data_IF_464688543234
#
_entry.id   IF_464688543234
#
_cell.length_a   1.000
_cell.length_b   1.000
_cell.length_c   1.000
_cell.angle_alpha   90.00
_cell.angle_beta   90.00
_cell.angle_gamma   90.00
#
_symmetry.space_group_name_H-M   'P 1'
#
loop_
_entity.id
_entity.type
_entity.pdbx_description
1 polymer ?
#
# COMPACT_ATOMS: atom_id res chain seq x y z
N UNK A 1 18.48 32.59 -7.87
CA UNK A 1 19.64 32.29 -7.18
C UNK A 1 20.43 31.63 -8.13
N UNK A 2 21.98 32.12 -7.15
CA UNK A 2 23.05 32.53 -8.65
C UNK A 2 23.35 31.24 -8.92
N UNK A 3 23.55 31.11 -10.04
CA UNK A 3 23.54 29.46 -11.34
C UNK A 3 25.02 29.53 -10.81
N UNK A 4 26.20 30.47 -10.48
CA UNK A 4 27.15 30.03 -10.52
C UNK A 4 27.72 29.87 -9.14
N UNK A 5 27.01 29.76 -8.04
CA UNK A 5 26.87 29.05 -6.97
C UNK A 5 26.49 27.77 -6.69
N UNK A 6 25.44 27.36 -7.24
CA UNK A 6 25.34 25.76 -7.53
C UNK A 6 26.44 25.13 -8.08
N UNK A 7 26.67 25.69 -9.19
CA UNK A 7 28.00 25.04 -9.91
C UNK A 7 29.49 24.90 -9.06
N UNK A 8 29.63 26.04 -7.91
CA UNK A 8 30.40 25.87 -7.15
C UNK A 8 29.97 24.78 -6.09
N UNK A 9 29.01 24.67 -5.79
CA UNK A 9 28.73 23.51 -4.81
C UNK A 9 28.74 22.45 -5.20
N UNK A 10 28.60 21.63 -6.27
CA UNK A 10 28.38 20.26 -7.36
C UNK A 10 29.92 20.42 -7.34
N UNK A 11 30.80 21.45 -7.87
CA UNK A 11 31.78 21.07 -8.14
C UNK A 11 33.03 20.66 -6.88
N UNK A 12 32.61 21.77 -5.93
CA UNK A 12 33.24 21.39 -4.47
C UNK A 12 32.83 19.49 -3.97
N UNK A 13 31.67 19.59 -3.79
CA UNK A 13 31.37 17.80 -3.72
C UNK A 13 32.18 16.43 -4.89
N UNK A 14 32.19 17.20 -5.76
CA UNK A 14 33.30 16.26 -6.68
C UNK A 14 34.50 15.97 -6.82
N UNK A 15 35.04 17.15 -5.94
CA UNK A 15 36.49 17.26 -6.08
C UNK A 15 37.12 17.25 -4.51
N UNK A 16 36.17 16.02 -3.58
CA UNK A 16 36.75 15.23 -2.25
C UNK A 16 37.70 14.44 -2.69
N UNK A 17 38.72 13.81 -2.43
CA UNK A 17 39.69 12.56 -3.14
C UNK A 17 39.14 11.40 -2.63
N UNK A 18 38.55 10.77 -3.36
CA UNK A 18 38.01 9.61 -3.40
C UNK A 18 39.21 8.90 -3.05
N UNK A 19 39.54 8.16 -1.74
CA UNK A 19 40.56 7.32 -1.41
C UNK A 19 39.69 6.10 -1.31
N UNK A 20 39.41 5.66 -2.43
CA UNK A 20 38.56 4.05 -2.79
C UNK A 20 39.40 3.15 -2.30
N UNK A 21 39.30 3.15 -1.17
CA UNK A 21 39.23 1.73 -0.51
C UNK A 21 38.23 1.10 -0.22
N UNK A 22 38.16 0.24 -1.13
CA UNK A 22 37.64 -1.10 -1.88
C UNK A 22 36.72 -1.52 -0.85
N UNK A 23 35.61 -0.87 0.06
CA UNK A 23 34.77 -1.64 0.82
C UNK A 23 33.80 -2.41 -0.18
N UNK A 24 33.95 -3.63 0.43
CA UNK A 24 32.87 -4.32 0.03
C UNK A 24 31.30 -3.77 0.01
N UNK A 25 31.15 -3.89 -1.26
CA UNK A 25 29.30 -3.08 -1.12
C UNK A 25 28.65 -4.59 -0.60
N UNK A 26 27.78 -4.72 0.55
CA UNK A 26 26.99 -5.82 0.87
C UNK A 26 25.87 -5.73 0.03
N UNK A 27 25.56 -6.82 -1.24
CA UNK A 27 24.71 -6.65 -1.89
C UNK A 27 23.94 -8.23 -1.83
N UNK A 28 22.56 -8.11 -1.54
CA UNK A 28 21.79 -8.95 -0.97
C UNK A 28 20.57 -9.27 -2.24
N UNK A 29 20.41 -10.69 -1.99
CA UNK A 29 19.47 -10.88 -3.39
C UNK A 29 18.20 -11.38 -2.43
N UNK A 30 17.29 -11.25 -2.36
CA UNK A 30 16.00 -11.29 -1.44
C UNK A 30 14.53 -11.13 -2.88
N UNK A 31 13.87 -12.03 -2.26
CA UNK A 31 12.57 -12.38 -2.71
C UNK A 31 11.34 -12.70 -2.01
N UNK A 32 10.11 -12.69 -2.51
CA UNK A 32 9.32 -14.03 -1.68
C UNK A 32 8.45 -14.44 -2.95
N UNK A 33 7.62 -15.96 -2.81
CA UNK A 33 6.79 -16.01 -3.57
C UNK A 33 5.54 -16.57 -2.77
N UNK A 34 4.25 -15.87 -3.08
CA UNK A 34 3.16 -16.15 -1.96
C UNK A 34 2.01 -16.05 -3.49
N UNK A 35 2.16 -17.40 -3.16
CA UNK A 35 0.65 -18.02 -4.48
C UNK A 35 -0.73 -18.69 -3.70
N UNK A 36 -1.45 -18.39 -4.20
CA UNK A 36 -2.72 -18.63 -3.10
C UNK A 36 -3.29 -19.55 -4.42
N UNK A 37 -4.50 -20.59 -4.01
CA UNK A 37 -5.80 -21.63 -4.27
C UNK A 37 -6.94 -20.90 -3.77
N UNK A 38 -7.45 -20.04 -4.86
CA UNK A 38 -8.67 -19.26 -4.27
C UNK A 38 -10.06 -20.09 -5.16
N UNK A 39 -11.03 -19.51 -4.36
CA UNK A 39 -12.32 -20.46 -4.48
C UNK A 39 -13.07 -18.52 -4.09
N UNK A 40 -13.63 -17.97 -5.11
CA UNK A 40 -14.19 -16.34 -4.69
C UNK A 40 -15.38 -16.65 -5.95
N UNK A 41 -16.58 -15.69 -5.84
CA UNK A 41 -17.52 -14.90 -6.37
C UNK A 41 -17.98 -13.70 -6.27
N UNK A 42 -18.70 -13.34 -6.92
CA UNK A 42 -19.10 -12.18 -7.32
C UNK A 42 -20.37 -11.87 -6.10
N UNK A 43 -20.73 -12.75 -5.72
CA UNK A 43 -22.46 -12.70 -4.55
C UNK A 43 -23.40 -11.55 -5.33
N UNK A 44 -23.61 -11.47 -6.64
CA UNK A 44 -24.42 -11.12 -7.31
C UNK A 44 -25.40 -12.04 -7.54
N UNK A 45 -27.06 -11.89 -7.82
CA UNK A 45 -28.21 -12.62 -7.93
C UNK A 45 -28.11 -13.98 -9.49
N UNK A 46 -27.16 -13.11 -10.34
CA UNK A 46 -27.46 -13.54 -11.80
C UNK A 46 -26.79 -14.44 -12.54
N UNK A 47 -25.18 -14.09 -11.79
CA UNK A 47 -24.27 -15.40 -12.11
C UNK A 47 -23.23 -16.39 -10.18
N UNK A 48 -24.06 -16.84 -10.18
CA UNK A 48 -23.50 -17.27 -8.77
C UNK A 48 -22.45 -18.38 -8.82
N UNK A 49 -21.55 -18.60 -10.09
CA UNK A 49 -20.49 -19.28 -10.25
C UNK A 49 -19.44 -19.29 -9.53
N UNK A 50 -19.04 -20.39 -8.59
CA UNK A 50 -17.79 -20.13 -7.85
C UNK A 50 -16.25 -20.25 -8.64
N UNK A 51 -15.90 -19.18 -9.04
CA UNK A 51 -14.40 -19.37 -9.53
C UNK A 51 -13.01 -19.89 -8.55
N UNK A 52 -12.23 -20.54 -9.60
CA UNK A 52 -11.54 -21.04 -9.05
C UNK A 52 -9.90 -20.76 -9.42
N UNK A 53 -9.20 -20.07 -8.85
CA UNK A 53 -8.12 -19.64 -9.68
C UNK A 53 -6.76 -20.43 -8.93
N UNK A 54 -5.90 -19.52 -9.26
CA UNK A 54 -4.36 -19.87 -8.94
C UNK A 54 -4.03 -18.56 -9.16
N UNK A 55 -3.27 -17.30 -7.95
CA UNK A 55 -2.78 -16.44 -8.04
C UNK A 55 -1.33 -16.19 -7.59
N UNK A 56 -1.07 -15.87 -7.94
CA UNK A 56 0.44 -14.96 -7.30
C UNK A 56 0.27 -13.09 -6.88
N UNK A 57 0.75 -13.37 -5.31
CA UNK A 57 0.32 -12.44 -4.43
C UNK A 57 1.18 -10.96 -4.50
N UNK A 58 1.58 -10.40 -4.70
CA UNK A 58 2.79 -9.61 -5.23
C UNK A 58 4.37 -10.44 -4.82
N UNK A 59 4.90 -11.75 -5.38
CA UNK A 59 5.48 -12.15 -5.54
C UNK A 59 6.39 -11.91 -6.05
N UNK A 60 7.89 -11.69 -6.17
CA UNK A 60 8.82 -10.33 -6.29
C UNK A 60 10.06 -10.79 -5.68
N UNK A 61 10.96 -10.97 -6.73
CA UNK A 61 12.63 -10.46 -5.90
C UNK A 61 13.37 -9.15 -6.54
N UNK A 62 14.34 -9.35 -6.03
CA UNK A 62 15.14 -7.96 -5.85
C UNK A 62 16.45 -7.98 -5.48
N UNK A 63 17.56 -7.09 -5.85
CA UNK A 63 18.96 -6.55 -5.23
C UNK A 63 18.80 -5.76 -4.44
N UNK A 64 19.28 -5.44 -3.22
CA UNK A 64 19.80 -4.57 -2.46
C UNK A 64 21.18 -4.17 -1.73
N UNK A 65 21.22 -2.78 -2.01
CA UNK A 65 22.99 -2.98 -1.02
C UNK A 65 23.20 -1.57 -0.03
N UNK A 66 24.30 -1.69 0.39
CA UNK A 66 24.62 -0.71 1.37
C UNK A 66 25.81 -0.87 1.20
N UNK A 67 26.60 0.72 0.38
CA UNK A 67 28.62 0.94 0.69
C UNK A 67 28.21 1.42 1.45
N UNK A 68 29.22 1.87 2.49
CA UNK A 68 29.92 2.74 3.34
C UNK A 68 30.96 3.78 2.59
N UNK A 69 30.34 5.01 3.05
CA UNK A 69 31.15 6.03 2.12
C UNK A 69 32.37 6.86 3.80
N UNK A 70 32.29 6.14 4.12
CA UNK A 70 33.00 6.54 5.98
C UNK A 70 32.40 7.88 6.60
N UNK A 71 32.48 7.95 7.92
CA UNK A 71 32.25 8.87 8.81
C UNK A 71 30.74 9.10 8.90
N UNK A 72 30.20 7.45 8.89
CA UNK A 72 28.57 7.07 9.34
C UNK A 72 27.66 7.53 7.99
N UNK A 73 28.39 7.76 6.94
CA UNK A 73 27.52 7.82 5.74
C UNK A 73 27.79 7.10 4.46
N UNK A 74 26.69 6.22 4.17
CA UNK A 74 26.27 5.20 3.63
C UNK A 74 25.63 5.45 1.87
N UNK A 75 25.87 5.00 0.96
CA UNK A 75 25.24 5.09 0.01
C UNK A 75 23.73 3.43 0.33
N UNK A 76 23.02 4.06 -0.28
CA UNK A 76 21.95 2.59 -0.20
C UNK A 76 21.23 2.33 -1.63
N UNK A 77 20.87 1.02 -2.27
CA UNK A 77 20.54 1.33 -3.09
C UNK A 77 18.83 -0.38 -3.48
N UNK A 78 18.41 -0.13 -3.87
CA UNK A 78 17.24 -1.03 -3.89
C UNK A 78 16.85 -1.32 -5.75
N UNK A 79 17.23 -2.60 -6.51
CA UNK A 79 15.74 -3.02 -7.75
C UNK A 79 14.99 -3.81 -7.20
N UNK A 80 13.69 -3.39 -7.12
CA UNK A 80 12.41 -4.92 -6.84
C UNK A 80 11.91 -4.97 -8.24
N UNK A 81 11.88 -6.19 -8.53
CA UNK A 81 11.34 -6.37 -9.68
C UNK A 81 9.87 -7.30 -9.46
N UNK A 82 8.72 -7.30 -9.92
CA UNK A 82 7.41 -8.37 -9.29
C UNK A 82 7.72 -9.62 -10.47
N UNK A 83 7.16 -10.89 -9.80
CA UNK A 83 7.26 -12.17 -10.41
C UNK A 83 5.73 -12.83 -9.76
N UNK A 84 5.16 -12.90 -11.53
CA UNK A 84 3.90 -13.73 -11.22
C UNK A 84 4.09 -15.17 -11.31
N UNK A 85 4.25 -16.15 -10.22
CA UNK A 85 4.72 -17.23 -10.73
C UNK A 85 3.20 -17.71 -10.58
N UNK A 86 2.72 -17.36 -11.08
CA UNK A 86 0.85 -18.34 -11.45
C UNK A 86 0.71 -17.79 -12.99
N UNK A 87 1.30 -17.26 -13.92
CA UNK A 87 1.05 -17.14 -15.20
C UNK A 87 2.47 -16.83 -15.82
N UNK A 88 3.47 -16.54 -15.10
CA UNK A 88 4.54 -16.06 -15.58
C UNK A 88 4.76 -15.00 -16.30
N UNK A 89 5.71 -14.23 -15.99
CA UNK A 89 6.48 -12.96 -16.18
C UNK A 89 6.58 -12.04 -15.15
N UNK A 90 6.52 -10.70 -15.27
CA UNK A 90 6.43 -9.70 -14.25
C UNK A 90 6.97 -8.24 -14.58
N UNK A 91 7.41 -7.74 -13.71
CA UNK A 91 7.97 -5.92 -14.34
C UNK A 91 9.36 -6.06 -13.92
N UNK A 92 10.70 -5.86 -14.70
CA UNK A 92 11.02 -5.13 -14.23
C UNK A 92 11.73 -3.58 -13.45
N UNK A 93 11.91 -4.02 -12.34
CA UNK A 93 12.26 -2.84 -11.57
C UNK A 93 10.88 -2.02 -11.49
N UNK A 94 9.70 -2.17 -11.53
CA UNK A 94 8.60 -2.25 -11.38
C UNK A 94 8.11 -1.36 -10.13
N UNK A 95 8.52 -2.37 -9.22
CA UNK A 95 7.90 -2.04 -7.30
C UNK A 95 9.30 -1.15 -6.89
N UNK A 96 9.44 -1.26 -5.77
CA UNK A 96 10.56 -0.09 -5.01
C UNK A 96 11.91 -0.30 -5.42
N UNK A 97 12.41 0.79 -6.39
CA UNK A 97 13.74 1.11 -7.09
C UNK A 97 14.31 1.98 -6.86
N UNK A 98 15.46 2.63 -5.95
CA UNK A 98 16.17 3.30 -5.43
C UNK A 98 17.46 3.64 -5.52
N UNK A 99 17.96 4.55 -5.59
CA UNK A 99 19.55 5.01 -4.71
C UNK A 99 18.94 5.96 -3.59
N UNK A 100 19.99 6.13 -2.51
CA UNK A 100 20.06 6.95 -1.40
C UNK A 100 21.38 7.16 -0.66
N UNK A 101 20.82 8.01 0.15
CA UNK A 101 22.28 8.69 1.20
C UNK A 101 21.34 8.21 2.23
N UNK A 102 22.22 7.86 3.50
CA UNK A 102 21.95 7.16 4.83
C UNK A 102 22.96 7.63 5.74
N UNK A 103 22.48 8.29 6.87
CA UNK A 103 23.41 8.34 8.00
C UNK A 103 22.45 8.69 8.91
N UNK A 104 23.38 9.32 10.41
CA UNK A 104 22.79 9.72 11.70
C UNK A 104 21.97 10.36 11.27
N UNK A 105 21.51 11.41 10.97
CA UNK A 105 20.23 12.38 10.46
C UNK A 105 19.15 11.84 9.81
N UNK A 106 19.05 10.26 9.22
CA UNK A 106 17.84 9.56 8.43
C UNK A 106 18.62 8.93 6.91
N UNK A 107 17.58 9.19 6.28
CA UNK A 107 17.41 8.63 4.62
C UNK A 107 17.16 9.35 3.69
N UNK A 108 17.89 10.16 2.85
CA UNK A 108 17.40 10.86 1.63
C UNK A 108 17.15 9.83 0.57
N UNK A 109 16.10 9.03 -0.12
CA UNK A 109 16.42 8.35 -1.39
C UNK A 109 15.40 9.14 -2.60
N UNK A 110 15.68 8.81 -4.15
CA UNK A 110 15.18 8.96 -5.21
C UNK A 110 14.68 7.90 -6.52
N UNK A 111 13.82 7.82 -6.21
CA UNK A 111 13.26 6.90 -7.88
C UNK A 111 11.75 6.81 -7.25
N UNK A 112 11.34 5.03 -7.13
CA UNK A 112 9.89 4.41 -7.63
C UNK A 112 10.15 4.06 -6.09
N UNK A 113 9.37 4.08 -4.95
CA UNK A 113 8.93 3.46 -4.01
C UNK A 113 7.30 4.21 -3.44
N UNK A 114 6.87 3.33 -2.48
CA UNK A 114 5.51 3.51 -2.16
C UNK A 114 5.33 4.89 -1.09
N UNK A 115 4.55 5.48 -1.15
CA UNK A 115 4.16 6.60 -0.40
C UNK A 115 4.09 6.44 1.14
N UNK A 116 4.56 7.23 2.03
CA UNK A 116 4.79 7.40 3.36
C UNK A 116 3.15 7.11 4.04
N UNK A 117 2.52 7.39 3.12
CA UNK A 117 0.45 7.07 3.38
C UNK A 117 0.60 5.53 3.07
N UNK A 118 1.27 4.96 2.60
CA UNK A 118 1.01 3.38 2.82
C UNK A 118 1.87 2.84 4.05
N UNK A 119 2.67 3.64 4.62
CA UNK A 119 3.46 2.87 5.51
C UNK A 119 2.45 2.80 6.67
N UNK A 120 1.19 3.27 6.81
CA UNK A 120 0.54 3.15 7.87
C UNK A 120 -0.42 1.71 8.08
N UNK A 121 -0.26 0.74 6.91
CA UNK A 121 -1.54 0.10 6.99
C UNK A 121 -1.05 -1.14 7.59
N UNK A 122 0.46 -1.20 7.85
CA UNK A 122 0.99 -2.53 8.90
C UNK A 122 0.50 -2.31 10.65
N UNK A 123 -0.20 -0.91 10.67
CA UNK A 123 -0.28 -0.91 11.95
C UNK A 123 -1.58 -1.07 12.32
N UNK A 124 -2.44 -1.19 11.22
CA UNK A 124 -3.62 -2.12 11.16
C UNK A 124 -3.52 -3.93 10.71
N UNK A 125 -2.71 -3.74 9.39
CA UNK A 125 -2.70 -4.90 9.07
C UNK A 125 -1.83 -6.09 9.29
N UNK A 126 -1.84 -6.48 10.39
CA UNK A 126 -0.46 -7.06 11.42
C UNK A 126 -0.16 -8.34 10.54
N UNK A 127 -0.58 -8.87 9.55
CA UNK A 127 -0.33 -9.83 9.39
C UNK A 127 0.90 -10.32 7.69
N UNK A 128 1.57 -10.57 7.52
CA UNK A 128 2.69 -10.40 6.45
C UNK A 128 2.43 -10.89 4.88
N UNK A 129 0.73 -11.97 5.23
CA UNK A 129 0.42 -11.92 3.95
C UNK A 129 -1.12 -10.89 3.75
N UNK A 130 -1.48 -10.64 4.52
CA UNK A 130 -2.93 -9.96 4.11
C UNK A 130 -3.43 -8.84 3.69
N UNK A 131 -2.05 -8.30 3.48
CA UNK A 131 -2.12 -6.79 2.91
C UNK A 131 -1.70 -6.94 0.66
N UNK A 132 -1.58 -8.04 0.72
CA UNK A 132 -1.42 -8.79 -0.57
C UNK A 132 -1.97 -10.26 -1.08
N UNK A 133 -3.32 -10.46 -0.85
CA UNK A 133 -4.33 -11.24 -1.16
C UNK A 133 -5.19 -10.60 -1.41
N UNK A 134 -6.41 -12.02 -1.26
CA UNK A 134 -7.81 -11.32 -1.51
C UNK A 134 -8.27 -10.91 -0.10
N UNK A 135 -7.76 -11.41 1.10
CA UNK A 135 -7.94 -10.77 2.56
C UNK A 135 -7.32 -9.36 3.16
N UNK A 136 -6.62 -9.03 1.87
CA UNK A 136 -6.31 -7.33 2.01
C UNK A 136 -7.17 -6.18 2.02
N UNK A 137 -7.34 -5.78 4.04
CA UNK A 137 -8.69 -4.72 3.58
C UNK A 137 -8.16 -3.20 2.53
N UNK A 138 -7.27 -3.59 2.36
CA UNK A 138 -6.98 -1.92 0.96
C UNK A 138 -8.11 -1.99 0.16
N UNK A 139 -8.84 -2.72 0.37
CA UNK A 139 -10.07 -3.31 -0.96
C UNK A 139 -10.92 -1.72 -0.46
N UNK A 140 -11.13 -1.60 0.49
CA UNK A 140 -12.10 0.01 1.15
C UNK A 140 -11.16 1.13 2.14
N UNK A 141 -9.96 0.14 1.97
CA UNK A 141 -8.93 1.39 2.76
C UNK A 141 -8.59 2.07 1.31
N UNK A 142 -7.98 3.08 1.55
CA UNK A 142 -6.99 3.93 0.30
C UNK A 142 -7.59 4.00 -1.34
N UNK A 143 -8.94 3.49 -0.69
CA UNK A 143 -9.63 3.26 -2.36
C UNK A 143 -8.87 2.92 -3.50
N UNK A 144 -8.83 1.09 -3.58
CA UNK A 144 -8.14 0.21 -4.61
C UNK A 144 -9.25 1.17 -6.15
N UNK A 145 -8.28 1.30 -6.99
CA UNK A 145 -7.17 0.30 -7.43
C UNK A 145 -5.96 1.52 -6.77
N UNK A 146 -5.01 0.80 -6.53
CA UNK A 146 -3.36 1.51 -6.02
C UNK A 146 -2.74 2.10 -7.38
N UNK A 147 -3.37 3.63 -7.61
CA UNK A 147 -2.94 4.19 -8.90
C UNK A 147 -3.43 5.59 -8.83
N UNK A 148 -2.79 6.58 -8.46
CA UNK A 148 -2.82 7.81 -8.25
C UNK A 148 -3.61 8.66 -9.29
N UNK A 149 -3.79 8.12 -10.70
CA UNK A 149 -4.47 8.69 -11.56
C UNK A 149 -5.85 8.00 -12.10
N UNK A 150 -6.11 6.82 -11.11
CA UNK A 150 -7.30 6.35 -10.73
C UNK A 150 -8.00 6.93 -9.43
N UNK A 151 -7.63 7.52 -8.92
CA UNK A 151 -7.77 8.09 -7.52
C UNK A 151 -7.03 7.17 -6.36
N UNK A 152 -6.23 6.12 -6.31
CA UNK A 152 -6.09 5.59 -5.53
C UNK A 152 -4.79 6.05 -4.24
N UNK A 153 -4.78 6.16 -3.30
CA UNK A 153 -3.66 6.53 -2.10
C UNK A 153 -2.32 5.78 -1.83
N UNK A 154 -2.65 4.16 -1.91
CA UNK A 154 -2.29 3.44 -1.98
C UNK A 154 -1.48 2.36 -2.92
N UNK A 155 -0.14 3.98 -3.38
CA UNK A 155 0.35 3.86 -4.69
C UNK A 155 1.69 4.08 -4.76
N UNK A 156 2.75 2.94 -5.65
CA UNK A 156 4.12 3.73 -5.76
C UNK A 156 4.13 4.84 -6.83
N UNK A 157 5.32 5.47 -5.97
CA UNK A 157 5.15 7.09 -6.87
C UNK A 157 6.51 6.98 -7.28
N UNK A 158 6.48 7.26 -8.61
CA UNK A 158 7.35 7.17 -9.03
C UNK A 158 8.14 8.90 -9.27
N UNK A 159 9.27 9.19 -10.09
CA UNK A 159 10.03 10.53 -9.98
C UNK A 159 10.09 10.97 -8.60
N UNK A 160 10.37 10.53 -7.65
CA UNK A 160 10.34 10.86 -5.88
C UNK A 160 11.44 11.12 -5.79
N UNK A 161 11.48 11.93 -4.88
CA UNK A 161 12.50 12.14 -3.35
C UNK A 161 11.31 11.56 -1.94
N UNK A 162 12.05 10.78 -1.13
CA UNK A 162 11.83 10.83 0.00
C UNK A 162 12.71 10.90 0.88
N UNK A 163 12.47 11.21 2.10
CA UNK A 163 13.17 11.64 3.56
C UNK A 163 12.61 10.73 4.66
N UNK A 164 13.28 10.10 4.98
CA UNK A 164 13.07 9.16 6.26
C UNK A 164 13.47 9.53 7.65
N UNK A 165 13.48 9.89 8.77
CA UNK A 165 13.73 10.73 9.83
C UNK A 165 14.48 9.33 10.62
N UNK A 166 16.00 9.22 11.45
CA UNK A 166 15.82 8.05 12.20
C UNK A 166 15.01 8.11 13.31
N UNK A 167 14.81 7.01 13.81
CA UNK A 167 13.89 6.46 15.10
C UNK A 167 14.83 7.84 16.09
N UNK A 168 13.74 8.51 16.84
CA UNK A 168 13.88 8.74 17.90
C UNK A 168 12.77 8.40 19.00
N UNK A 169 13.64 7.78 19.86
CA UNK A 169 12.72 6.99 21.28
C UNK A 169 11.39 6.33 20.48
N UNK A 170 11.69 6.18 19.42
CA UNK A 170 10.04 5.12 19.23
C UNK A 170 9.13 5.97 17.91
N UNK A 171 9.53 7.32 17.85
CA UNK A 171 8.91 7.91 16.99
C UNK A 171 10.07 8.30 15.56
N UNK A 172 8.90 7.88 14.49
CA UNK A 172 9.90 7.99 12.92
C UNK A 172 8.89 9.09 12.07
N UNK A 173 9.67 9.73 11.10
CA UNK A 173 8.80 10.26 9.99
C UNK A 173 9.43 10.27 9.24
N UNK A 174 8.49 10.65 8.14
CA UNK A 174 9.00 10.56 6.52
C UNK A 174 7.77 11.63 5.86
N UNK A 175 7.94 12.29 4.58
CA UNK A 175 8.27 13.51 3.53
C UNK A 175 8.53 12.78 2.18
N UNK A 176 7.83 12.94 1.66
CA UNK A 176 7.95 12.34 -0.21
C UNK A 176 7.36 13.51 -1.08
N UNK A 177 7.80 14.13 -2.25
CA UNK A 177 7.33 14.97 -3.52
C UNK A 177 7.39 13.69 -4.61
N UNK A 178 6.43 13.44 -5.49
CA UNK A 178 6.60 13.21 -6.68
C UNK A 178 6.10 13.55 -7.59
N UNK A 179 7.14 14.25 -8.52
CA UNK A 179 7.32 14.95 -9.82
C UNK A 179 6.62 14.09 -11.03
N UNK A 180 5.46 15.33 -12.17
CA UNK A 180 5.39 14.83 -13.04
C UNK A 180 6.15 14.69 -14.05
N UNK A 181 6.74 14.03 -14.84
CA UNK A 181 7.93 14.41 -16.14
C UNK A 181 7.12 15.20 -17.23
N UNK A 182 5.99 14.90 -17.72
CA UNK A 182 4.94 15.49 -18.74
C UNK A 182 4.60 16.79 -18.36
N UNK A 183 4.42 17.26 -17.57
CA UNK A 183 4.03 18.19 -17.26
C UNK A 183 2.49 18.58 -17.57
N UNK A 184 2.02 17.26 -17.52
CA UNK A 184 0.02 17.28 -18.12
C UNK A 184 -0.48 16.98 -16.04
N UNK A 185 0.36 16.75 -15.62
CA UNK A 185 -0.34 16.65 -14.18
C UNK A 185 0.64 16.91 -13.31
N UNK A 186 -0.30 17.17 -11.77
CA UNK A 186 0.43 17.50 -10.68
C UNK A 186 1.62 16.86 -10.42
N UNK A 187 2.04 17.79 -9.06
CA UNK A 187 2.64 17.10 -7.78
C UNK A 187 2.02 16.26 -7.16
N UNK A 188 2.63 15.15 -6.41
CA UNK A 188 2.12 14.16 -5.40
C UNK A 188 2.63 14.81 -4.33
N UNK A 189 2.45 14.73 -3.04
CA UNK A 189 2.77 14.87 -1.60
C UNK A 189 1.87 14.21 -0.69
N UNK A 190 3.46 13.18 0.01
CA UNK A 190 2.62 12.47 1.14
C UNK A 190 3.56 12.59 2.21
N UNK A 191 3.07 12.64 3.17
CA UNK A 191 3.92 12.50 4.91
C UNK A 191 3.29 11.91 6.03
N UNK A 192 4.33 11.24 6.60
CA UNK A 192 3.66 10.21 7.77
C UNK A 192 4.48 10.43 8.91
N UNK A 193 3.70 10.24 10.09
CA UNK A 193 4.48 10.40 11.42
C UNK A 193 4.22 8.97 12.36
N UNK A 194 5.36 8.50 13.01
CA UNK A 194 4.46 7.03 13.43
C UNK A 194 5.42 6.96 14.64
N UNK A 195 4.88 6.23 15.68
CA UNK A 195 5.15 5.66 17.05
C UNK A 195 4.87 4.61 17.03
N UNK A 196 6.74 3.58 17.27
CA UNK A 196 6.29 2.15 17.67
C UNK A 196 7.24 2.06 19.03
N UNK A 197 6.63 1.80 19.94
CA UNK A 197 7.76 1.66 21.54
C UNK A 197 7.06 0.84 22.65
N UNK A 198 7.22 0.06 22.92
CA UNK A 198 6.83 -0.87 24.09
C UNK A 198 5.37 -1.72 23.21
N UNK A 199 4.16 -1.48 24.19
CA UNK A 199 3.23 -2.36 23.29
C UNK A 199 2.43 -1.53 22.18
N UNK A 200 2.72 0.00 22.29
CA UNK A 200 1.88 0.91 21.34
C UNK A 200 2.72 0.88 19.96
N UNK A 201 2.04 0.67 19.12
CA UNK A 201 1.61 1.11 17.16
C UNK A 201 0.75 2.16 17.33
N UNK A 202 1.58 3.66 16.59
CA UNK A 202 0.06 4.58 16.56
C UNK A 202 0.72 5.63 15.18
N UNK A 203 -0.14 5.80 13.87
CA UNK A 203 0.50 6.60 13.16
C UNK A 203 -0.51 7.71 12.31
N UNK A 204 -0.27 8.88 12.02
CA UNK A 204 -1.47 9.94 10.92
C UNK A 204 -0.15 9.49 9.43
N UNK A 205 -1.25 9.95 8.75
CA UNK A 205 -0.38 9.81 7.68
C UNK A 205 -1.19 10.60 6.85
N UNK A 206 -0.81 11.77 5.49
CA UNK A 206 -1.83 12.22 5.04
C UNK A 206 -1.18 12.65 3.39
N UNK A 207 -2.22 12.69 2.21
CA UNK A 207 -1.40 12.47 0.78
C UNK A 207 -2.19 13.77 0.33
N UNK A 208 -1.63 14.28 -0.91
CA UNK A 208 -2.19 15.76 -1.66
C UNK A 208 -1.52 14.51 -3.17
N UNK A 209 -3.03 14.70 -3.90
CA UNK A 209 -2.64 14.10 -5.46
C UNK A 209 -3.17 15.45 -6.08
N UNK A 210 -2.23 16.56 -6.53
CA UNK A 210 -2.54 17.47 -7.42
C UNK A 210 -2.71 17.34 -8.83
N UNK A 211 -3.82 16.99 -9.60
CA UNK A 211 -3.62 16.90 -10.87
C UNK A 211 -3.50 15.38 -11.56
N UNK A 212 -3.21 14.72 -10.71
CA UNK A 212 -2.97 13.12 -10.94
C UNK A 212 -3.92 12.57 -11.86
N UNK A 213 -5.14 12.54 -11.51
CA UNK A 213 -6.48 12.23 -12.24
C UNK A 213 -6.35 12.92 -13.39
N UNK A 214 -6.62 14.48 -13.44
CA UNK A 214 -6.86 15.15 -14.51
C UNK A 214 -6.53 16.35 -14.12
N UNK A 215 -5.93 17.69 -14.86
CA UNK A 215 -5.10 18.83 -14.90
C UNK A 215 -6.04 19.07 -13.73
N UNK A 216 -5.82 20.15 -12.82
CA UNK A 216 -6.47 21.34 -11.96
C UNK A 216 -7.70 20.49 -10.77
N UNK A 217 -7.66 19.05 -10.97
CA UNK A 217 -8.32 18.01 -9.66
C UNK A 217 -7.14 17.84 -8.79
N UNK A 218 -8.13 18.07 -7.70
CA UNK A 218 -7.29 17.82 -6.19
C UNK A 218 -7.87 16.50 -5.54
N UNK A 219 -6.86 15.45 -4.68
CA UNK A 219 -7.74 14.76 -3.91
C UNK A 219 -7.21 14.87 -2.60
N UNK A 220 -7.13 14.24 -1.93
CA UNK A 220 -6.39 14.09 -0.52
C UNK A 220 -6.76 13.16 0.50
N UNK A 221 -6.43 12.73 1.09
CA UNK A 221 -6.63 11.61 2.13
C UNK A 221 -6.05 11.88 3.49
N UNK A 222 -6.49 11.10 4.53
CA UNK A 222 -5.75 11.16 5.92
C UNK A 222 -6.08 10.01 6.26
N UNK A 223 -4.92 9.30 6.92
CA UNK A 223 -5.46 8.41 7.72
C UNK A 223 -4.98 8.23 9.08
N UNK A 224 -5.07 7.70 10.22
CA UNK A 224 -4.71 7.29 11.63
C UNK A 224 -5.30 6.20 11.87
N UNK A 225 -3.92 5.51 12.20
CA UNK A 225 -4.05 4.24 12.70
C UNK A 225 -3.61 4.01 14.62
N UNK A 226 -3.66 2.94 14.81
CA UNK A 226 -3.36 3.04 16.50
C UNK A 226 -3.63 1.21 16.34
N UNK A 227 -2.46 0.71 17.24
CA UNK A 227 -2.53 -0.74 17.53
C UNK A 227 -2.16 -0.67 19.08
N UNK A 228 -2.17 -1.84 20.05
CA UNK A 228 -2.24 -2.30 21.46
C UNK A 228 -1.48 -3.94 21.42
N UNK A 229 -0.59 -4.37 21.82
CA UNK A 229 -0.25 -5.30 21.92
C UNK A 229 -0.30 -6.03 22.99
N UNK A 230 -1.15 -6.96 23.38
CA UNK A 230 -1.47 -7.29 25.08
C UNK A 230 -0.30 -8.52 24.70
N UNK A 231 0.43 -9.13 23.94
CA UNK A 231 1.45 -10.00 24.18
C UNK A 231 0.94 -11.22 23.56
N UNK A 232 0.03 -11.93 24.01
CA UNK A 232 -0.79 -13.46 23.48
C UNK A 232 -2.12 -12.87 22.31
N UNK A 233 -2.39 -11.25 22.15
CA UNK A 233 -3.34 -10.86 21.55
C UNK A 233 -3.02 -9.28 21.08
N UNK A 234 -3.33 -8.82 19.96
CA UNK A 234 -3.35 -7.44 19.13
C UNK A 234 -4.05 -6.55 19.21
N UNK A 235 -5.00 -5.99 19.38
CA UNK A 235 -6.02 -5.39 18.84
C UNK A 235 -5.76 -3.92 18.12
N UNK A 236 -6.09 -3.48 17.02
CA UNK A 236 -5.72 -2.42 16.08
C UNK A 236 -7.25 -1.54 15.44
N UNK A 237 -7.04 -0.26 15.02
CA UNK A 237 -8.41 0.44 14.48
C UNK A 237 -7.62 1.21 13.62
N UNK A 238 -8.23 1.78 12.63
CA UNK A 238 -7.96 3.10 11.51
C UNK A 238 -9.19 3.50 11.49
N UNK A 239 -8.66 4.88 11.44
CA UNK A 239 -9.66 5.67 10.64
C UNK A 239 -9.14 6.33 8.97
N UNK A 240 -9.94 6.68 8.22
CA UNK A 240 -9.67 7.46 6.99
C UNK A 240 -10.63 8.13 6.38
N UNK A 241 -10.58 9.37 5.95
CA UNK A 241 -10.81 10.48 5.13
C UNK A 241 -10.34 10.56 4.01
N UNK A 242 -11.38 10.31 3.18
CA UNK A 242 -11.19 10.59 1.01
C UNK A 242 -11.48 12.00 0.93
N UNK A 243 -11.12 12.82 -0.12
CA UNK A 243 -11.64 13.97 -0.74
C UNK A 243 -10.77 14.39 -2.16
N UNK A 244 -12.03 13.95 -2.94
CA UNK A 244 -11.97 14.44 -4.09
C UNK A 244 -12.91 15.58 -4.69
N UNK A 245 -11.74 16.30 -5.69
CA UNK A 245 -12.53 16.60 -6.81
C UNK A 245 -12.92 15.99 -7.80
N UNK A 246 -14.42 16.31 -8.03
CA UNK A 246 -15.23 15.80 -9.67
C UNK A 246 -15.28 16.68 -10.57
N UNK A 247 -14.67 16.14 -11.86
CA UNK A 247 -14.16 16.94 -12.85
C UNK A 247 -16.11 17.44 -13.50
N UNK A 248 -16.76 16.75 -13.26
CA UNK A 248 -17.90 17.55 -13.52
C UNK A 248 -18.50 18.86 -12.54
N UNK A 249 -17.57 18.87 -11.33
CA UNK A 249 -17.63 19.85 -10.39
C UNK A 249 -18.26 19.54 -8.95
N UNK A 250 -17.87 19.96 -7.90
CA UNK A 250 -17.88 19.63 -6.62
C UNK A 250 -16.87 19.01 -6.17
N UNK A 251 -17.18 18.26 -4.76
CA UNK A 251 -16.06 17.19 -3.96
C UNK A 251 -16.64 15.75 -4.22
N UNK A 252 -16.19 14.74 -3.87
CA UNK A 252 -16.51 13.58 -3.01
C UNK A 252 -15.84 13.28 -2.01
N UNK A 253 -16.37 12.80 -0.86
CA UNK A 253 -15.69 12.34 0.45
C UNK A 253 -16.70 11.44 0.75
N UNK A 254 -15.49 10.50 1.14
CA UNK A 254 -15.94 9.54 1.87
C UNK A 254 -14.79 9.23 3.36
N UNK A 255 -15.49 8.77 4.74
CA UNK A 255 -15.24 8.15 5.90
C UNK A 255 -14.68 6.79 5.95
N UNK A 256 -14.00 6.03 6.32
CA UNK A 256 -13.56 5.13 6.58
C UNK A 256 -13.09 4.39 8.32
N UNK A 257 -13.66 3.43 8.85
CA UNK A 257 -12.76 3.26 10.02
C UNK A 257 -12.95 1.56 10.36
N UNK A 258 -12.42 1.12 11.28
CA UNK A 258 -12.55 -0.47 11.19
C UNK A 258 -11.37 -0.93 12.64
N UNK A 259 -11.69 -2.10 12.50
CA UNK A 259 -10.64 -2.75 14.02
C UNK A 259 -10.36 -4.03 13.12
N UNK A 260 -9.31 -4.28 13.34
CA UNK A 260 -8.32 -5.70 13.66
C UNK A 260 -7.96 -6.50 14.86
N UNK A 261 -8.43 -7.66 14.80
CA UNK A 261 -7.46 -8.44 15.84
C UNK A 261 -6.19 -9.91 15.21
N UNK A 262 -5.41 -9.21 16.02
CA UNK A 262 -4.79 -11.00 15.97
C UNK A 262 -4.32 -11.69 17.52
N UNK A 263 -4.61 -13.06 17.18
CA UNK A 263 -3.98 -13.75 18.66
C UNK A 263 -3.39 -14.97 18.26
N UNK A 264 -2.83 -15.27 19.38
CA UNK A 264 -1.64 -16.07 18.92
C UNK A 264 -1.90 -17.71 19.28
N UNK A 265 -2.42 -18.56 18.35
CA UNK A 265 -2.68 -19.54 18.40
C UNK A 265 -2.27 -20.82 18.24
N UNK A 266 -1.63 -21.72 19.24
CA UNK A 266 -0.80 -22.65 18.52
C UNK A 266 0.31 -22.17 18.42
N UNK A 267 1.23 -22.83 17.70
CA UNK A 267 2.20 -22.32 16.39
C UNK A 267 1.90 -21.11 15.75
N UNK A 268 0.78 -20.71 15.08
CA UNK A 268 0.00 -19.93 14.08
C UNK A 268 -0.19 -18.58 14.77
N UNK A 269 -1.24 -17.74 14.02
CA UNK A 269 -1.73 -16.86 14.70
C UNK A 269 -2.93 -16.13 13.83
N UNK A 270 -4.32 -16.31 14.46
CA UNK A 270 -5.47 -15.99 13.77
C UNK A 270 -5.55 -14.50 13.73
N UNK A 271 -6.25 -13.97 12.75
CA UNK A 271 -6.15 -12.53 12.32
C UNK A 271 -8.17 -12.38 12.30
N UNK A 272 -8.38 -11.18 12.65
CA UNK A 272 -9.70 -10.98 12.35
C UNK A 272 -9.87 -9.40 12.14
N UNK A 273 -10.48 -9.30 10.95
CA UNK A 273 -10.58 -7.73 10.61
C UNK A 273 -11.91 -7.72 10.15
N UNK A 274 -12.47 -6.24 10.81
CA UNK A 274 -13.76 -5.39 10.06
C UNK A 274 -13.43 -3.83 9.32
N UNK A 275 -13.93 -3.58 8.25
CA UNK A 275 -13.57 -2.58 8.22
C UNK A 275 -15.19 -1.91 7.18
N UNK A 276 -15.48 -0.48 7.81
CA UNK A 276 -16.63 0.03 6.97
C UNK A 276 -16.02 1.20 6.69
N UNK A 277 -16.66 1.65 5.14
CA UNK A 277 -16.90 2.49 4.19
C UNK A 277 -18.07 3.29 4.28
N UNK A 278 -17.97 4.16 4.71
CA UNK A 278 -19.45 5.01 4.54
C UNK A 278 -19.81 5.35 3.32
N UNK A 279 -20.98 6.08 3.23
CA UNK A 279 -21.85 6.45 1.87
C UNK A 279 -20.73 7.38 1.57
N UNK A 280 -20.39 7.61 0.44
CA UNK A 280 -20.16 9.10 -0.84
C UNK A 280 -21.00 10.02 -0.06
N UNK A 281 -20.61 11.28 0.47
CA UNK A 281 -20.95 12.85 0.51
C UNK A 281 -20.36 13.77 -0.06
N UNK A 282 -20.51 15.07 0.04
CA UNK A 282 -20.12 15.94 -0.49
C UNK A 282 -20.77 17.00 -2.14
N UNK A 283 -20.49 17.57 -2.23
CA UNK A 283 -21.17 18.69 -2.94
C UNK A 283 -20.99 18.11 -4.62
N UNK A 284 -20.74 17.08 -4.89
CA UNK A 284 -21.15 16.61 -6.20
C UNK A 284 -22.11 16.14 -6.12
N UNK A 285 -22.76 16.10 -8.05
CA UNK A 285 -23.78 15.28 -8.34
C UNK A 285 -24.26 13.87 -7.50
N UNK A 286 -25.25 13.27 -7.62
CA UNK A 286 -25.48 11.66 -6.58
C UNK A 286 -24.72 11.44 -8.10
N UNK A 287 -24.55 10.00 -7.71
CA UNK A 287 -23.84 8.76 -8.65
C UNK A 287 -22.62 9.50 -9.20
N UNK A 288 -22.15 10.61 -8.98
CA UNK A 288 -20.24 10.84 -9.25
C UNK A 288 -19.62 9.78 -9.00
N UNK A 289 -18.41 9.40 -9.04
CA UNK A 289 -17.40 8.57 -8.94
C UNK A 289 -16.68 8.47 -9.18
N UNK A 290 -15.63 8.73 -7.87
CA UNK A 290 -13.91 8.26 -7.76
C UNK A 290 -13.42 6.74 -7.41
N UNK A 291 -13.16 6.29 -8.45
CA UNK A 291 -12.45 4.88 -8.17
C UNK A 291 -13.51 4.24 -7.22
N UNK A 292 -13.50 3.42 -6.25
CA UNK A 292 -14.73 2.53 -5.79
C UNK A 292 -15.80 3.48 -4.88
N UNK A 293 -15.58 4.53 -4.65
CA UNK A 293 -16.08 5.81 -4.20
C UNK A 293 -17.15 6.02 -4.91
N UNK A 294 -18.84 6.06 -4.59
CA UNK A 294 -19.39 6.62 -5.30
C UNK A 294 -20.56 7.63 -4.65
N UNK A 295 -20.90 8.61 -4.89
CA UNK A 295 -21.82 9.92 -4.36
C UNK A 295 -23.24 9.55 -3.95
N UNK A 296 -23.80 9.53 -2.62
CA UNK A 296 -25.23 9.22 -2.71
C UNK A 296 -25.52 8.67 -1.02
N UNK A 297 -26.69 8.14 -0.92
CA UNK A 297 -27.10 7.09 0.02
C UNK A 297 -27.07 5.46 -0.75
N UNK A 298 -27.00 4.48 0.34
CA UNK A 298 -26.32 3.21 -0.21
C UNK A 298 -25.52 2.96 -1.35
N UNK A 299 -24.48 3.75 -0.35
CA UNK A 299 -23.05 3.57 -1.20
C UNK A 299 -22.07 3.16 -0.07
N UNK A 300 -22.71 2.82 0.83
CA UNK A 300 -21.53 1.90 1.64
C UNK A 300 -20.65 0.85 1.23
N UNK A 301 -19.92 -0.04 2.03
CA UNK A 301 -19.60 -1.14 2.38
C UNK A 301 -18.86 -1.81 3.71
N UNK A 302 -18.72 -2.77 3.77
CA UNK A 302 -18.29 -3.73 5.54
C UNK A 302 -17.66 -4.70 4.36
N UNK A 303 -16.52 -4.75 5.05
CA UNK A 303 -15.26 -5.76 4.61
C UNK A 303 -15.08 -6.37 5.80
N UNK A 304 -15.28 -7.85 6.08
CA UNK A 304 -14.85 -8.87 6.59
C UNK A 304 -14.13 -9.54 6.19
N UNK A 305 -13.04 -10.08 7.28
CA UNK A 305 -11.85 -11.44 6.81
C UNK A 305 -11.45 -11.69 8.37
N UNK A 306 -11.08 -13.37 8.01
CA UNK A 306 -10.61 -13.97 8.97
C UNK A 306 -9.78 -15.00 8.47
N UNK A 307 -8.34 -15.07 9.11
CA UNK A 307 -7.27 -16.09 8.34
C UNK A 307 -6.31 -16.64 9.64
N UNK A 308 -5.86 -17.46 9.40
CA UNK A 308 -5.20 -18.05 10.09
C UNK A 308 -3.82 -18.62 9.11
N UNK A 309 -2.82 -18.31 9.85
CA UNK A 309 -1.23 -18.29 9.70
C UNK A 309 -0.60 -19.25 10.18
N UNK A 310 0.11 -20.46 9.79
CA UNK A 310 0.74 -21.51 10.51
C UNK A 310 2.30 -21.01 9.95
N UNK A 311 3.77 -21.28 10.39
CA UNK A 311 4.59 -21.02 10.32
C UNK A 311 5.24 -22.52 10.16
N UNK A 312 5.87 -23.16 8.94
CA UNK A 312 6.59 -24.46 8.82
C UNK A 312 7.82 -23.86 8.80
N UNK A 313 7.99 -23.07 8.27
CA UNK A 313 9.59 -22.27 9.36
C UNK A 313 9.68 -21.02 9.05
N UNK A 314 11.06 -20.50 9.41
CA UNK A 314 11.43 -19.49 9.65
C UNK A 314 11.29 -18.38 7.99
N UNK A 315 11.33 -19.53 7.23
CA UNK A 315 11.04 -18.31 5.76
C UNK A 315 10.09 -19.26 4.96
N UNK A 316 8.92 -19.89 5.79
CA UNK A 316 8.11 -20.71 5.22
C UNK A 316 6.77 -20.64 5.93
N UNK A 317 5.35 -20.04 5.26
CA UNK A 317 4.42 -20.36 5.79
C UNK A 317 3.64 -20.55 5.19
N UNK A 318 2.45 -21.14 5.64
CA UNK A 318 0.87 -21.27 4.86
C UNK A 318 -0.33 -20.43 5.46
N UNK A 319 -1.18 -20.17 5.04
CA UNK A 319 -2.16 -19.27 5.73
C UNK A 319 -3.66 -20.06 4.74
N UNK A 320 -5.04 -20.32 5.45
CA UNK A 320 -6.20 -20.23 5.24
C UNK A 320 -7.17 -18.71 5.34
N UNK A 321 -8.22 -18.29 4.92
CA UNK A 321 -8.81 -17.44 5.15
C UNK A 321 -10.05 -16.91 4.29
N UNK A 322 -10.89 -16.32 5.00
CA UNK A 322 -12.30 -15.89 4.63
C UNK A 322 -12.07 -14.42 4.31
N UNK A 323 -12.79 -13.75 3.09
CA UNK A 323 -13.19 -12.27 3.02
C UNK A 323 -14.77 -12.72 2.21
N UNK A 324 -15.25 -11.42 2.92
CA UNK A 324 -16.30 -10.66 2.08
C UNK A 324 -16.67 -9.27 2.11
N UNK A 325 -16.89 -8.43 1.20
CA UNK A 325 -17.19 -7.33 0.76
C UNK A 325 -18.66 -7.64 0.76
N UNK A 326 -19.13 -6.35 1.48
CA UNK A 326 -20.94 -6.54 1.81
C UNK A 326 -21.37 -4.96 1.11
N UNK A 327 -21.15 -5.12 -0.25
CA UNK A 327 -21.86 -3.98 -0.45
C UNK A 327 -23.59 -3.62 -0.45
N UNK A 328 -23.43 -2.76 0.24
CA UNK A 328 -24.94 -2.01 -0.44
C UNK A 328 -25.44 -1.46 -1.96
N UNK A 329 -26.59 -1.10 -1.77
CA UNK A 329 -27.24 -0.91 -3.22
C UNK A 329 -26.56 -0.27 -4.15
N UNK A 330 -25.91 0.75 -3.89
CA UNK A 330 -24.63 1.45 -4.90
C UNK A 330 -23.36 1.56 -4.79
N UNK A 331 -22.67 0.76 -4.00
CA UNK A 331 -21.47 0.26 -3.83
C UNK A 331 -20.90 -0.68 -4.78
N UNK A 332 -19.81 -0.89 -4.94
CA UNK A 332 -19.16 -1.18 -6.37
C UNK A 332 -17.69 -1.78 -5.59
N UNK A 333 -17.67 -1.87 -4.50
CA UNK A 333 -16.41 -2.17 -4.18
C UNK A 333 -16.42 -3.71 -4.35
N UNK A 334 -14.50 -4.26 -5.06
CA UNK A 334 -14.02 -5.63 -5.18
C UNK A 334 -13.05 -5.91 -4.29
N UNK A 335 -12.03 -6.83 -4.41
CA UNK A 335 -10.82 -7.35 -3.63
C UNK A 335 -9.54 -6.27 -4.33
N UNK A 336 -8.94 -5.92 -3.62
CA UNK A 336 -8.13 -4.99 -3.63
C UNK A 336 -6.79 -5.80 -4.71
N UNK A 337 -6.70 -6.30 -4.09
CA UNK A 337 -5.56 -8.26 -5.08
C UNK A 337 -6.05 -8.96 -5.42
N UNK A 338 -5.92 -9.48 -7.25
CA UNK A 338 -6.58 -10.04 -7.81
C UNK A 338 -8.25 -9.47 -7.88
N UNK A 339 -8.90 -8.27 -8.29
CA UNK A 339 -9.86 -7.83 -7.81
C UNK A 339 -10.87 -9.06 -9.31
N UNK A 340 -12.08 -8.92 -8.40
CA UNK A 340 -13.04 -10.19 -9.33
C UNK A 340 -13.74 -8.75 -10.89
N UNK A 341 -12.80 -8.54 -11.54
CA UNK A 341 -13.67 -7.49 -12.58
C UNK A 341 -14.35 -8.49 -13.47
N UNK A 342 -15.30 -7.21 -14.78
CA UNK A 342 -15.94 -7.54 -15.52
C UNK A 342 -15.41 -8.71 -16.46
N UNK A 343 -14.11 -7.99 -17.06
CA UNK A 343 -13.53 -9.48 -17.95
C UNK A 343 -13.59 -10.90 -17.31
N UNK A 344 -13.19 -11.13 -16.20
CA UNK A 344 -13.11 -12.68 -15.26
C UNK A 344 -14.51 -12.97 -15.26
N UNK A 345 -16.02 -12.69 -15.59
CA UNK A 345 -16.63 -12.89 -14.99
C UNK A 345 -18.03 -12.30 -16.06
N UNK A 346 -18.54 -13.10 -17.23
CA UNK A 346 -19.96 -13.06 -17.62
C UNK A 346 -21.00 -12.06 -16.59
N UNK A 347 -20.78 -10.75 -16.95
CA UNK A 347 -21.83 -10.10 -16.09
C UNK A 347 -21.32 -8.50 -15.20
N UNK A 348 -20.02 -8.89 -15.26
CA UNK A 348 -19.30 -8.07 -14.02
C UNK A 348 -20.03 -7.89 -13.04
N UNK A 349 -18.84 -6.93 -12.18
CA UNK A 349 -19.86 -5.99 -10.89
C UNK A 349 -21.04 -5.39 -10.97
N UNK A 350 -21.55 -6.12 -10.70
CA UNK A 350 -23.24 -5.02 -11.04
C UNK A 350 -23.06 -4.62 -9.42
N UNK A 351 -24.03 -2.93 -9.56
CA UNK A 351 -23.87 -2.73 -7.92
C UNK A 351 -24.71 -3.69 -7.22
N UNK A 352 -24.57 -3.86 -5.87
CA UNK A 352 -24.94 -4.62 -4.82
C UNK A 352 -24.35 -6.02 -4.76
N UNK A 353 -23.28 -6.17 -5.53
CA UNK A 353 -22.07 -7.09 -5.71
C UNK A 353 -21.80 -7.41 -4.06
N UNK A 354 -21.75 -8.95 -3.56
CA UNK A 354 -21.07 -8.85 -2.72
C UNK A 354 -19.57 -9.78 -2.55
N UNK A 355 -18.80 -9.58 -2.91
CA UNK A 355 -17.87 -10.45 -3.43
C UNK A 355 -17.20 -11.27 -1.76
N UNK A 356 -17.06 -12.66 -1.81
CA UNK A 356 -16.57 -12.94 -1.28
C UNK A 356 -15.61 -14.25 -2.05
N UNK A 357 -15.21 -14.42 -0.67
CA UNK A 357 -13.97 -16.05 -1.25
C UNK A 357 -13.35 -16.49 -0.19
N UNK A 358 -12.61 -17.92 -0.41
CA UNK A 358 -11.91 -18.88 0.39
C UNK A 358 -10.43 -18.72 -0.01
N UNK A 359 -9.73 -18.46 0.65
CA UNK A 359 -7.91 -18.65 0.14
C UNK A 359 -7.33 -19.72 0.81
N UNK A 360 -6.30 -20.31 0.22
CA UNK A 360 -5.39 -21.19 1.09
C UNK A 360 -3.98 -20.73 -0.12
N UNK A 361 -3.08 -20.20 1.13
CA UNK A 361 -1.66 -19.94 0.45
C UNK A 361 -0.57 -20.53 1.12
N UNK A 362 0.51 -20.36 0.17
CA UNK A 362 1.75 -20.78 0.59
C UNK A 362 2.53 -19.36 0.54
N UNK A 363 3.57 -18.93 1.42
CA UNK A 363 4.73 -17.58 1.26
C UNK A 363 6.10 -18.58 1.41
N UNK A 364 6.79 -18.13 0.76
CA UNK A 364 8.24 -18.67 0.73
C UNK A 364 9.12 -17.15 0.69
N UNK A 365 10.23 -16.69 1.91
CA UNK A 365 10.71 -15.95 1.78
C UNK A 365 12.11 -16.73 1.48
N UNK A 366 13.54 -15.90 0.44
CA UNK A 366 14.60 -16.32 0.23
C UNK A 366 15.28 -15.08 0.24
#
# INVERSE_FOLDING_TARGET
>A
MNKKLLALAVAGVLSAPLAAQAQTANVTLYGRLNLTMEAVQLGNSTAENWIYRVNSNSSRFGIKGTESLGGGLNVIFQLESSANGDAGGGTIAGRDTYVGLQGGWGTVKIGNFLAPYDDIHPIFGNVPTLTTSILSTAALWANAPSSKTQGGFDARLGNSIRYDSPNISGFTGSIQASTNENNTHGMVYSMGGFYNAGPLQAGVAWEHNQGARAAGLKDDAISVSGGWNFGIARVAGVYERLDYDVAAGGNLKRDLFGVSGTFNLGPGQLYAAWIHADDGKGSAADGSQVAGTVKGNDTSSDEYSISYTYPLSKRTLTYVGYVRVDNDENARYTFNINPLNQSSVTGGLSQQGKPQGVVAGIVHFF
#
